data_IF_734435194826
#
_entry.id   IF_734435194826
#
_cell.length_a   1.000
_cell.length_b   1.000
_cell.length_c   1.000
_cell.angle_alpha   90.00
_cell.angle_beta   90.00
_cell.angle_gamma   90.00
#
_symmetry.space_group_name_H-M   'P 1'
#
loop_
_entity.id
_entity.type
_entity.pdbx_description
1 polymer ?
#
# COMPACT_ATOMS: atom_id res chain seq x y z
N UNK A 1 5.22 8.95 -19.57
CA UNK A 1 3.61 9.28 -18.83
C UNK A 1 3.75 10.53 -17.96
N UNK A 2 4.86 10.89 -17.33
CA UNK A 2 4.59 11.74 -16.04
C UNK A 2 5.05 12.87 -17.00
N UNK A 3 5.77 13.10 -17.76
CA UNK A 3 6.00 14.20 -18.40
C UNK A 3 4.47 14.99 -19.30
N UNK A 4 3.49 14.32 -19.24
CA UNK A 4 2.20 14.20 -19.81
C UNK A 4 1.55 14.80 -18.81
N UNK A 5 1.21 14.22 -17.88
CA UNK A 5 0.50 14.36 -16.46
C UNK A 5 1.25 15.93 -16.01
N UNK A 6 2.55 15.98 -15.20
CA UNK A 6 3.48 17.66 -15.42
C UNK A 6 2.66 18.64 -16.50
N UNK A 7 2.58 18.53 -17.49
CA UNK A 7 2.44 19.31 -18.56
C UNK A 7 0.92 19.70 -18.40
N UNK A 8 0.27 18.55 -18.42
CA UNK A 8 -1.17 18.95 -17.79
C UNK A 8 -1.93 19.74 -16.73
N UNK A 9 -0.83 19.82 -16.01
CA UNK A 9 -0.89 19.95 -13.95
C UNK A 9 -0.36 21.00 -14.17
N UNK A 10 0.48 21.78 -14.63
CA UNK A 10 1.51 22.69 -15.50
C UNK A 10 -0.02 23.43 -15.98
N UNK A 11 -0.66 23.22 -17.19
CA UNK A 11 -1.67 24.04 -18.00
C UNK A 11 -2.89 24.08 -17.49
N UNK A 12 -3.15 23.79 -16.04
CA UNK A 12 -4.64 23.67 -15.63
C UNK A 12 -3.97 24.63 -14.44
N UNK A 13 -3.44 24.15 -13.66
CA UNK A 13 -2.88 25.18 -12.45
C UNK A 13 -1.77 26.53 -12.67
N UNK A 14 -1.33 26.60 -13.65
CA UNK A 14 -0.57 27.94 -14.00
C UNK A 14 1.28 27.78 -13.11
N UNK A 15 1.42 26.77 -12.67
CA UNK A 15 2.86 26.36 -12.13
C UNK A 15 2.99 24.94 -12.14
N UNK A 16 4.09 24.85 -11.81
CA UNK A 16 4.69 23.60 -11.94
C UNK A 16 4.71 22.73 -10.55
N UNK A 17 4.59 21.56 -10.26
CA UNK A 17 4.27 20.64 -9.23
C UNK A 17 5.00 20.38 -8.46
N UNK A 18 6.39 21.14 -8.89
CA UNK A 18 7.64 20.49 -7.78
C UNK A 18 7.49 22.29 -7.07
N UNK A 19 7.09 22.90 -7.37
CA UNK A 19 7.06 24.75 -6.81
C UNK A 19 6.13 24.39 -5.40
N UNK A 20 5.47 23.41 -5.52
CA UNK A 20 4.22 23.56 -4.03
C UNK A 20 4.95 22.71 -3.15
N UNK A 21 5.12 23.62 -1.96
CA UNK A 21 5.85 23.02 -1.11
C UNK A 21 4.92 21.83 0.49
N UNK A 22 3.58 22.57 0.41
CA UNK A 22 2.59 21.71 0.85
C UNK A 22 2.36 20.51 0.45
N UNK A 23 2.61 18.78 0.84
CA UNK A 23 2.08 18.06 0.51
C UNK A 23 0.80 17.46 0.29
N UNK A 24 -0.19 18.18 0.87
CA UNK A 24 -1.55 18.02 1.19
C UNK A 24 -2.22 18.73 -0.06
N UNK A 25 -1.90 20.02 -0.08
CA UNK A 25 -1.85 20.97 -1.40
C UNK A 25 -2.02 20.31 -2.66
N UNK A 26 -0.50 19.77 -2.79
CA UNK A 26 -0.24 19.05 -3.97
C UNK A 26 -0.96 18.14 -4.09
N UNK A 27 -0.66 17.39 -3.21
CA UNK A 27 -2.05 15.77 -3.57
C UNK A 27 -3.93 16.57 -3.69
N UNK A 28 -4.21 17.22 -3.70
CA UNK A 28 -5.53 17.76 -3.96
C UNK A 28 -5.24 18.57 -5.24
N UNK A 29 -4.48 19.17 -5.62
CA UNK A 29 -4.20 19.96 -7.00
C UNK A 29 -3.91 18.92 -8.38
N UNK A 30 -3.87 17.29 -7.70
CA UNK A 30 -3.18 16.26 -8.62
C UNK A 30 -4.97 15.40 -9.03
N UNK A 31 -5.91 15.78 -8.17
CA UNK A 31 -7.16 15.38 -8.29
C UNK A 31 -7.70 15.31 -9.83
N UNK A 32 -8.01 16.58 -10.54
CA UNK A 32 -8.34 17.33 -11.82
C UNK A 32 -7.87 16.54 -12.49
N UNK A 33 -6.56 16.40 -12.57
CA UNK A 33 -5.60 16.01 -13.42
C UNK A 33 -5.65 14.53 -13.50
N UNK A 34 -5.90 14.28 -12.61
CA UNK A 34 -5.76 12.44 -12.51
C UNK A 34 -7.23 11.94 -12.94
N UNK A 35 -8.28 12.38 -12.29
CA UNK A 35 -9.89 12.08 -12.99
C UNK A 35 -9.89 12.28 -14.02
N UNK A 36 -9.30 13.12 -14.81
CA UNK A 36 -9.48 13.54 -16.34
C UNK A 36 -8.48 12.27 -17.39
N UNK A 37 -7.29 12.00 -16.83
CA UNK A 37 -5.94 10.95 -17.42
C UNK A 37 -6.03 9.38 -17.27
N UNK A 38 -6.36 9.27 -15.88
CA UNK A 38 -5.95 7.88 -15.53
C UNK A 38 -7.24 7.00 -15.99
N UNK A 39 -8.08 7.26 -16.12
CA UNK A 39 -9.33 6.33 -16.78
C UNK A 39 -9.40 5.96 -18.01
N UNK A 40 -8.35 6.77 -18.96
CA UNK A 40 -7.98 6.41 -19.94
C UNK A 40 -7.14 5.67 -20.22
N UNK A 41 -5.62 5.93 -19.59
CA UNK A 41 -4.42 5.76 -18.97
C UNK A 41 -5.00 4.05 -18.48
N UNK A 42 -5.96 3.55 -17.89
CA UNK A 42 -6.51 2.26 -17.52
C UNK A 42 -7.08 1.58 -18.21
N UNK A 43 -7.86 1.92 -19.38
CA UNK A 43 -8.68 1.64 -20.50
C UNK A 43 -7.78 0.56 -21.45
N UNK A 44 -6.45 0.70 -21.62
CA UNK A 44 -5.66 -0.23 -22.04
C UNK A 44 -4.68 -1.04 -21.18
N UNK A 45 -4.82 -0.67 -20.25
CA UNK A 45 -3.97 -1.85 -19.37
C UNK A 45 -4.17 -3.20 -18.98
N UNK A 46 -3.35 -4.24 -19.73
CA UNK A 46 -3.21 -5.47 -19.50
C UNK A 46 -3.56 -6.00 -18.26
N UNK A 47 -4.55 -6.77 -17.89
CA UNK A 47 -4.84 -7.15 -16.58
C UNK A 47 -3.32 -8.69 -16.54
N UNK A 48 -2.88 -8.53 -15.21
CA UNK A 48 -1.38 -9.31 -14.98
C UNK A 48 -1.58 -10.55 -13.26
N UNK A 49 -2.68 -10.78 -12.81
CA UNK A 49 -2.90 -10.55 -11.91
C UNK A 49 -2.47 -12.28 -12.08
N UNK A 50 -2.21 -13.12 -13.17
CA UNK A 50 -1.27 -14.42 -13.24
C UNK A 50 -0.31 -14.36 -12.66
N UNK A 51 0.43 -12.96 -12.49
CA UNK A 51 1.68 -13.46 -12.00
C UNK A 51 2.10 -13.17 -10.21
N UNK A 52 0.69 -13.19 -9.75
CA UNK A 52 0.96 -12.81 -7.99
C UNK A 52 1.32 -14.15 -7.45
N UNK A 53 1.22 -15.59 -7.89
CA UNK A 53 2.21 -16.38 -7.55
C UNK A 53 3.74 -16.42 -7.63
N UNK A 54 4.46 -15.98 -8.65
CA UNK A 54 5.40 -15.53 -9.18
C UNK A 54 5.80 -14.38 -7.85
N UNK A 55 5.65 -13.23 -7.64
CA UNK A 55 5.96 -12.05 -6.67
C UNK A 55 5.96 -12.59 -5.36
N UNK A 56 4.99 -13.62 -4.93
CA UNK A 56 4.91 -13.97 -3.85
C UNK A 56 5.75 -14.77 -3.20
N UNK A 57 6.30 -15.66 -3.82
CA UNK A 57 7.26 -16.75 -4.15
C UNK A 57 8.57 -15.95 -4.22
N UNK A 58 8.71 -15.03 -4.61
CA UNK A 58 10.06 -14.07 -4.85
C UNK A 58 10.18 -13.44 -3.51
N UNK A 59 9.05 -12.69 -2.91
CA UNK A 59 8.88 -12.16 -1.29
C UNK A 59 9.15 -12.93 -0.65
N UNK A 60 8.61 -14.46 -0.68
CA UNK A 60 9.34 -15.25 0.37
C UNK A 60 10.36 -15.89 0.44
N UNK A 61 11.32 -15.64 -0.75
CA UNK A 61 12.39 -16.40 -0.96
C UNK A 61 13.56 -15.37 -0.68
N UNK A 62 12.99 -13.90 -0.88
CA UNK A 62 13.96 -13.08 -0.69
C UNK A 62 13.81 -13.39 1.09
N UNK A 63 12.54 -12.78 1.62
CA UNK A 63 12.50 -12.30 2.88
C UNK A 63 13.07 -13.81 4.06
N UNK A 64 13.16 -14.78 3.69
CA UNK A 64 13.48 -16.24 4.37
C UNK A 64 15.19 -16.02 3.96
N UNK A 65 15.55 -15.47 2.90
CA UNK A 65 17.16 -14.98 2.81
C UNK A 65 17.72 -14.14 3.55
N UNK A 66 17.09 -12.95 4.56
CA UNK A 66 16.85 -11.81 5.51
C UNK A 66 16.76 -12.73 6.47
N UNK A 67 16.25 -13.13 7.21
CA UNK A 67 15.98 -13.38 8.63
C UNK A 67 17.18 -13.79 9.31
N UNK A 68 18.45 -14.49 8.86
CA UNK A 68 19.59 -14.62 9.43
C UNK A 68 20.44 -13.11 9.73
N UNK A 69 20.51 -12.46 8.94
CA UNK A 69 20.93 -10.78 9.00
C UNK A 69 19.56 -10.00 10.03
N UNK A 70 18.75 -10.36 10.31
CA UNK A 70 17.47 -9.68 10.64
C UNK A 70 17.47 -9.87 12.19
N UNK A 71 18.21 -11.52 12.81
CA UNK A 71 18.40 -12.25 13.89
C UNK A 71 19.78 -11.54 14.75
N UNK A 72 20.83 -11.64 13.59
CA UNK A 72 21.97 -11.32 14.11
C UNK A 72 21.95 -9.58 14.28
N UNK A 73 21.23 -8.18 13.63
CA UNK A 73 21.11 -7.66 14.17
C UNK A 73 20.20 -6.91 15.49
N UNK A 74 19.01 -8.14 15.65
CA UNK A 74 18.35 -7.43 16.76
C UNK A 74 19.32 -7.42 18.09
N UNK A 75 20.63 -7.89 18.36
CA UNK A 75 21.64 -7.70 19.70
C UNK A 75 22.46 -6.62 19.22
N UNK A 76 22.32 -5.88 18.25
CA UNK A 76 23.50 -4.97 17.94
C UNK A 76 22.95 -3.50 18.30
N UNK A 77 23.53 -2.64 18.84
CA UNK A 77 22.92 -1.10 19.56
C UNK A 77 21.66 -1.32 20.69
N UNK A 78 21.96 -0.66 21.49
CA UNK A 78 20.98 -0.23 22.37
C UNK A 78 19.36 0.30 22.10
N UNK A 79 19.15 0.26 21.38
CA UNK A 79 18.16 0.72 20.87
C UNK A 79 17.02 0.17 21.18
N UNK A 80 16.58 -0.82 21.76
CA UNK A 80 15.53 -1.33 22.20
C UNK A 80 15.09 -1.90 23.53
N UNK A 81 13.86 -2.06 24.21
CA UNK A 81 13.85 -3.08 24.90
C UNK A 81 14.95 -4.54 25.28
N UNK A 82 14.50 -4.97 24.35
CA UNK A 82 15.05 -6.35 24.41
C UNK A 82 16.82 -6.34 24.32
N UNK A 83 17.39 -5.85 23.43
CA UNK A 83 18.25 -5.21 23.23
C UNK A 83 19.24 -4.99 24.58
N UNK A 84 18.39 -3.85 25.38
CA UNK A 84 18.55 -3.16 26.77
C UNK A 84 18.92 -4.46 28.05
N UNK A 85 18.20 -4.90 27.62
CA UNK A 85 17.92 -6.45 28.68
C UNK A 85 18.44 -7.63 28.24
N UNK A 86 19.53 -7.93 27.04
CA UNK A 86 19.89 -8.47 26.19
C UNK A 86 19.40 -10.08 26.30
N UNK A 87 17.94 -9.60 25.68
CA UNK A 87 17.19 -10.55 25.32
C UNK A 87 16.57 -10.99 24.21
N UNK A 88 17.63 -11.49 23.05
CA UNK A 88 17.84 -12.04 22.36
C UNK A 88 16.48 -12.54 21.33
N UNK A 89 16.09 -13.65 22.28
CA UNK A 89 14.73 -13.98 21.28
C UNK A 89 13.49 -12.92 21.09
N UNK A 90 13.37 -11.96 21.88
CA UNK A 90 12.48 -11.08 21.83
C UNK A 90 12.58 -9.93 20.93
N UNK A 91 14.44 -9.75 21.14
CA UNK A 91 14.85 -8.80 19.79
C UNK A 91 14.58 -8.94 18.38
N UNK A 92 14.86 -10.59 18.20
CA UNK A 92 14.92 -11.38 17.29
C UNK A 92 13.24 -11.06 16.47
N UNK A 93 12.33 -11.73 17.13
CA UNK A 93 11.08 -11.69 16.93
C UNK A 93 10.75 -10.48 16.36
N UNK A 94 11.02 -8.94 17.08
CA UNK A 94 10.73 -7.73 16.87
C UNK A 94 11.30 -7.00 15.80
N UNK A 95 12.29 -7.78 15.54
CA UNK A 95 13.41 -7.10 14.29
C UNK A 95 12.49 -7.94 12.91
N UNK A 96 12.08 -9.23 13.13
CA UNK A 96 11.51 -9.62 12.25
C UNK A 96 9.82 -9.10 11.30
N UNK A 97 9.18 -9.05 12.73
CA UNK A 97 8.00 -8.59 12.27
C UNK A 97 7.68 -7.23 12.11
N UNK A 98 8.68 -6.57 12.63
CA UNK A 98 8.95 -4.94 11.52
C UNK A 98 8.96 -4.91 10.58
N UNK A 99 10.33 -5.48 9.69
CA UNK A 99 10.46 -5.74 8.85
C UNK A 99 9.60 -6.81 7.61
N UNK A 100 8.91 -7.93 8.15
CA UNK A 100 8.13 -8.33 7.77
C UNK A 100 6.75 -7.31 7.40
N UNK A 101 6.38 -6.24 8.24
CA UNK A 101 5.12 -5.65 8.33
C UNK A 101 5.22 -4.51 7.38
N UNK A 102 6.55 -3.99 7.28
CA UNK A 102 7.18 -2.83 6.23
C UNK A 102 7.39 -3.10 4.84
N UNK A 103 7.49 -4.87 4.67
CA UNK A 103 7.39 -5.06 3.39
C UNK A 103 6.55 -5.30 2.82
N UNK A 104 5.51 -6.29 3.67
CA UNK A 104 4.40 -6.41 3.44
C UNK A 104 3.34 -5.32 3.20
N UNK A 105 3.67 -4.14 3.19
CA UNK A 105 3.17 -2.58 2.59
C UNK A 105 3.30 -2.70 0.85
N UNK A 106 4.62 -2.79 0.85
CA UNK A 106 4.96 -2.37 -0.16
C UNK A 106 4.56 -3.46 -1.05
N UNK A 107 4.64 -4.85 -0.72
CA UNK A 107 3.78 -5.81 -1.21
C UNK A 107 2.18 -6.08 -1.62
N UNK A 108 1.28 -5.34 -0.95
CA UNK A 108 0.08 -5.05 -1.45
C UNK A 108 -0.07 -4.13 -2.81
N UNK A 109 0.65 -3.21 -2.57
CA UNK A 109 0.93 -2.27 -3.65
C UNK A 109 1.01 -3.06 -4.84
N UNK A 110 2.35 -3.33 -5.18
CA UNK A 110 2.84 -4.41 -6.39
C UNK A 110 1.63 -5.55 -6.83
N UNK A 111 1.17 -5.97 -6.13
CA UNK A 111 0.01 -7.24 -6.24
C UNK A 111 -1.37 -6.23 -7.00
N UNK A 112 -1.67 -5.31 -6.29
CA UNK A 112 -2.79 -4.57 -6.53
C UNK A 112 -2.86 -3.70 -7.54
N UNK A 113 -1.45 -3.37 -8.25
CA UNK A 113 -0.85 -3.05 -9.55
C UNK A 113 -1.34 -3.78 -10.86
N UNK A 114 -1.15 -5.02 -10.08
CA UNK A 114 -1.14 -6.45 -11.16
C UNK A 114 -2.96 -6.35 -12.41
N UNK A 115 -4.08 -5.66 -11.14
CA UNK A 115 -5.34 -5.50 -12.28
C UNK A 115 -5.39 -4.27 -12.94
N UNK A 116 -5.72 -4.50 -14.26
CA UNK A 116 -5.95 -3.79 -15.08
C UNK A 116 -6.56 -2.36 -14.81
N UNK A 117 -7.91 -2.24 -13.30
CA UNK A 117 -7.48 -0.97 -13.24
C UNK A 117 -7.57 -0.54 -12.13
N UNK A 118 -5.76 -0.41 -11.63
CA UNK A 118 -5.21 0.42 -10.44
C UNK A 118 -3.89 0.63 -11.10
N UNK A 119 -3.72 2.02 -10.64
CA UNK A 119 -2.66 2.21 -10.85
C UNK A 119 -1.94 2.72 -9.24
N UNK A 120 -0.53 3.01 -9.12
CA UNK A 120 0.16 3.62 -8.63
C UNK A 120 0.81 4.76 -9.06
N UNK A 121 0.61 5.57 -8.23
CA UNK A 121 1.25 7.07 -8.57
C UNK A 121 2.78 7.01 -8.46
N UNK A 122 3.50 6.10 -7.68
CA UNK A 122 4.85 6.37 -7.27
C UNK A 122 5.45 5.28 -7.98
N UNK A 123 5.24 4.01 -8.26
CA UNK A 123 5.51 3.11 -9.32
C UNK A 123 5.18 3.48 -10.82
N UNK A 124 4.24 3.58 -10.95
CA UNK A 124 3.45 3.70 -12.72
C UNK A 124 4.26 4.82 -13.27
N UNK A 125 3.93 5.68 -12.23
CA UNK A 125 3.59 7.86 -12.41
C UNK A 125 4.59 8.24 -12.56
N UNK A 126 5.59 7.73 -11.60
CA UNK A 126 7.33 8.63 -10.60
C UNK A 126 6.92 9.90 -9.99
N UNK A 127 5.59 9.83 -9.19
CA UNK A 127 5.75 11.00 -8.53
C UNK A 127 4.71 10.38 -7.36
N UNK A 128 4.57 10.98 -5.61
CA UNK A 128 4.37 10.49 -4.97
C UNK A 128 2.89 11.40 -4.50
N UNK A 129 1.95 10.69 -4.35
CA UNK A 129 0.73 11.51 -3.96
C UNK A 129 0.58 11.21 -2.16
N UNK A 130 0.43 12.27 -0.89
CA UNK A 130 0.55 12.20 0.05
C UNK A 130 -0.44 11.25 1.07
N UNK A 131 0.01 9.87 0.59
CA UNK A 131 -0.97 9.02 1.88
C UNK A 131 -1.62 8.00 0.78
N UNK A 132 -1.69 8.26 -0.38
CA UNK A 132 -2.07 7.43 -1.07
C UNK A 132 -0.92 6.18 -1.70
N UNK A 133 -1.37 5.16 -1.53
CA UNK A 133 -0.46 3.98 -2.33
C UNK A 133 -1.19 3.50 -3.74
N UNK A 134 -2.34 3.71 -4.15
CA UNK A 134 -2.82 3.33 -5.59
C UNK A 134 -4.08 4.31 -6.10
N UNK A 135 -4.23 4.17 -7.06
CA UNK A 135 -5.39 4.68 -7.38
C UNK A 135 -6.33 3.11 -8.25
N UNK A 136 -7.62 3.43 -7.85
CA UNK A 136 -8.42 2.00 -8.22
C UNK A 136 -9.57 3.26 -9.52
N UNK A 137 -9.57 2.66 -10.45
CA UNK A 137 -10.79 3.05 -11.55
C UNK A 137 -12.07 1.87 -11.30
N UNK A 138 -13.33 2.28 -10.91
CA UNK A 138 -14.16 1.83 -10.78
C UNK A 138 -14.71 1.44 -12.32
N UNK A 139 -14.66 0.11 -12.85
CA UNK A 139 -14.74 -0.52 -14.28
C UNK A 139 -15.94 -0.02 -14.70
N UNK A 140 -16.72 -0.17 -13.83
CA UNK A 140 -18.41 0.56 -14.31
C UNK A 140 -18.76 2.19 -14.36
N UNK A 141 -17.79 3.03 -13.54
CA UNK A 141 -18.73 4.02 -13.40
C UNK A 141 -17.34 5.22 -14.05
N UNK A 142 -16.14 4.32 -14.72
CA UNK A 142 -14.82 5.05 -14.55
C UNK A 142 -13.95 6.07 -13.68
N UNK A 143 -14.72 6.10 -12.61
CA UNK A 143 -14.97 7.07 -11.31
C UNK A 143 -13.53 6.60 -10.48
N UNK A 144 -12.12 7.13 -10.57
CA UNK A 144 -11.15 7.08 -9.73
C UNK A 144 -11.34 6.85 -8.02
N UNK A 145 -10.76 6.20 -7.42
CA UNK A 145 -10.79 6.01 -5.97
C UNK A 145 -9.19 6.29 -5.11
N UNK A 146 -8.76 6.96 -4.69
CA UNK A 146 -7.77 7.20 -3.47
C UNK A 146 -7.56 6.60 -2.60
N UNK A 147 -7.04 5.48 -3.01
CA UNK A 147 -6.95 3.89 -1.70
C UNK A 147 -5.57 4.03 -0.68
N UNK A 148 -5.65 4.01 0.28
CA UNK A 148 -4.36 4.06 1.15
C UNK A 148 -4.65 2.55 1.71
N UNK A 149 -3.33 1.53 1.39
CA UNK A 149 -3.16 0.17 1.69
C UNK A 149 -2.63 0.08 3.35
N UNK A 150 -3.38 -1.08 3.95
CA UNK A 150 -3.11 -1.27 5.35
C UNK A 150 -3.46 -2.84 5.50
N UNK A 151 -2.23 -3.63 6.13
CA UNK A 151 -2.23 -5.20 5.88
C UNK A 151 -3.02 -5.53 6.75
N UNK A 152 -4.05 -5.10 7.65
CA UNK A 152 -5.24 -5.28 8.48
C UNK A 152 -5.60 -4.25 9.74
N UNK A 153 -7.06 -4.26 10.01
CA UNK A 153 -7.86 -3.20 10.53
C UNK A 153 -6.82 -2.32 11.80
N UNK A 154 -6.38 -3.19 12.54
CA UNK A 154 -5.19 -3.00 13.60
C UNK A 154 -3.81 -1.97 13.24
N UNK A 155 -3.40 -1.61 12.22
CA UNK A 155 -2.34 -1.96 11.24
C UNK A 155 -1.90 0.14 11.92
N UNK A 156 -3.28 0.71 12.24
CA UNK A 156 -2.60 2.06 12.85
C UNK A 156 -3.16 1.98 14.16
N UNK A 157 -2.09 3.06 14.90
CA UNK A 157 -1.92 3.27 15.89
C UNK A 157 -3.18 4.56 16.12
N UNK A 158 -4.00 4.58 17.42
CA UNK A 158 -5.32 5.42 17.09
C UNK A 158 -4.91 7.31 16.79
N UNK A 159 -3.58 7.29 17.38
CA UNK A 159 -2.79 8.46 16.81
C UNK A 159 -2.76 9.08 15.69
N UNK A 160 -2.92 8.01 14.98
CA UNK A 160 -2.73 8.00 13.20
C UNK A 160 -3.71 8.09 12.41
N UNK A 161 -4.51 8.07 12.82
CA UNK A 161 -6.45 8.11 12.34
C UNK A 161 -6.51 9.57 11.46
N UNK A 162 -5.78 10.59 12.68
CA UNK A 162 -6.51 11.98 11.89
C UNK A 162 -5.65 12.31 10.95
N UNK A 163 -4.34 11.85 10.48
CA UNK A 163 -3.43 12.14 9.67
C UNK A 163 -4.01 11.20 8.29
N UNK A 164 -4.13 9.94 8.43
CA UNK A 164 -4.97 9.05 7.42
C UNK A 164 -6.17 10.24 6.78
N UNK A 165 -7.40 10.64 7.46
CA UNK A 165 -7.79 11.45 7.37
C UNK A 165 -8.12 12.29 6.43
N UNK A 166 -6.93 13.11 7.33
CA UNK A 166 -6.27 14.81 6.54
C UNK A 166 -5.74 14.25 4.67
N UNK A 167 -4.86 13.06 5.06
CA UNK A 167 -4.10 13.13 3.95
C UNK A 167 -5.15 12.46 2.46
N UNK A 168 -6.65 11.20 3.09
CA UNK A 168 -7.52 11.20 2.14
C UNK A 168 -8.50 12.19 1.98
N UNK A 169 -8.86 12.12 2.86
CA UNK A 169 -9.94 13.63 2.44
C UNK A 169 -9.67 15.18 1.95
N UNK A 170 -8.40 15.03 1.18
CA UNK A 170 -7.81 16.03 -0.20
C UNK A 170 -8.29 15.58 -1.35
N UNK A 171 -9.17 14.29 -1.12
CA UNK A 171 -9.73 13.56 -2.79
C UNK A 171 -11.09 13.30 -2.51
N UNK A 172 -11.73 13.44 -3.29
CA UNK A 172 -13.55 13.31 -3.43
C UNK A 172 -14.06 12.25 -3.30
N UNK A 173 -13.09 10.97 -3.80
CA UNK A 173 -13.76 9.39 -3.58
C UNK A 173 -12.22 8.90 -3.62
N UNK A 174 -12.40 8.27 -1.59
CA UNK A 174 -11.38 7.77 -1.44
C UNK A 174 -11.87 6.48 -1.09
N UNK A 175 -10.64 5.52 -0.46
CA UNK A 175 -10.92 4.27 0.17
C UNK A 175 -9.88 4.12 1.45
N UNK A 176 -10.26 3.14 2.90
CA UNK A 176 -9.36 3.17 3.39
C UNK A 176 -9.32 1.48 3.59
N UNK A 177 -8.47 0.83 3.50
CA UNK A 177 -7.95 -0.51 3.07
C UNK A 177 -7.70 -1.00 4.16
N UNK A 178 -8.26 -2.68 4.32
CA UNK A 178 -7.24 -3.27 5.32
C UNK A 178 -7.52 -4.79 4.10
N UNK A 179 -6.26 -5.24 3.67
CA UNK A 179 -5.88 -5.78 2.70
C UNK A 179 -5.95 -7.16 2.80
N UNK A 180 -6.32 -7.97 4.30
CA UNK A 180 -6.68 -9.03 4.58
C UNK A 180 -7.44 -9.01 5.71
N UNK A 181 -8.73 -9.87 6.05
CA UNK A 181 -9.63 -9.78 6.84
C UNK A 181 -9.28 -10.88 8.13
N UNK A 182 -8.53 -9.98 9.15
CA UNK A 182 -8.42 -10.45 10.05
C UNK A 182 -9.67 -10.62 11.31
N UNK A 183 -9.91 -10.71 12.33
CA UNK A 183 -10.97 -11.22 13.36
C UNK A 183 -10.40 -9.79 14.07
N UNK A 184 -9.68 -8.64 13.85
CA UNK A 184 -9.05 -7.91 14.62
C UNK A 184 -10.24 -6.74 14.32
N UNK A 185 -10.30 -5.58 15.54
CA UNK A 185 -11.83 -4.83 15.31
C UNK A 185 -10.36 -3.60 14.32
N UNK A 186 -11.19 -2.33 13.56
CA UNK A 186 -10.68 -1.05 13.15
C UNK A 186 -10.19 -0.26 14.33
N UNK A 187 -8.84 0.21 13.94
CA UNK A 187 -7.80 1.13 14.84
C UNK A 187 -8.64 2.76 14.25
N UNK A 188 -8.76 2.58 12.92
CA UNK A 188 -9.13 3.94 11.74
C UNK A 188 -10.90 3.99 12.53
N UNK A 189 -11.05 5.26 12.68
CA UNK A 189 -11.87 6.29 13.34
C UNK A 189 -12.63 7.05 12.97
N UNK A 190 -11.57 7.29 11.25
CA UNK A 190 -12.13 8.39 10.34
C UNK A 190 -13.34 8.04 9.60
N UNK A 191 -13.93 9.14 8.67
CA UNK A 191 -15.08 9.20 8.07
C UNK A 191 -14.83 8.63 6.80
N UNK A 192 -13.28 8.28 6.00
CA UNK A 192 -13.44 7.55 4.93
C UNK A 192 -13.87 6.14 4.53
N UNK A 193 -14.55 5.96 3.85
CA UNK A 193 -14.93 4.66 3.70
C UNK A 193 -13.99 3.44 3.57
N UNK A 194 -14.06 2.87 4.45
CA UNK A 194 -13.26 0.97 5.29
C UNK A 194 -14.09 0.29 4.05
N UNK A 195 -12.87 -0.19 3.63
CA UNK A 195 -12.78 -1.62 3.17
C UNK A 195 -11.98 -2.56 3.14
N UNK A 196 -12.21 -4.01 3.76
CA UNK A 196 -11.65 -4.59 4.23
C UNK A 196 -12.06 -6.03 3.05
N UNK A 197 -10.77 -6.78 2.94
CA UNK A 197 -10.64 -7.93 2.11
C UNK A 197 -11.27 -8.56 0.62
N UNK A 198 -12.09 -9.08 0.64
CA UNK A 198 -13.56 -9.08 -0.41
C UNK A 198 -13.76 -7.99 -1.20
N UNK A 199 -13.82 -7.32 0.28
CA UNK A 199 -14.94 -5.69 -0.12
C UNK A 199 -13.85 -4.94 -1.25
N UNK A 200 -12.81 -4.62 -1.18
CA UNK A 200 -11.74 -4.13 -1.68
C UNK A 200 -11.45 -4.96 -2.75
N UNK A 201 -10.96 -6.34 -2.99
CA UNK A 201 -10.42 -6.33 -4.07
C UNK A 201 -11.01 -7.28 -5.14
N UNK A 202 -12.18 -7.31 -4.36
CA UNK A 202 -13.67 -8.22 -5.46
C UNK A 202 -13.57 -6.52 -6.32
N UNK A 203 -13.23 -5.15 -5.72
CA UNK A 203 -13.05 -4.37 -7.01
C UNK A 203 -12.18 -4.10 -7.84
N UNK A 204 -11.84 -5.36 -8.43
CA UNK A 204 -10.42 -5.34 -9.13
C UNK A 204 -10.28 -6.71 -9.90
N UNK A 205 -9.20 -6.99 -10.17
CA UNK A 205 -9.19 -8.28 -11.24
C UNK A 205 -8.56 -9.46 -9.89
N UNK A 206 -8.39 -9.40 -8.74
CA UNK A 206 -7.84 -10.33 -8.03
C UNK A 206 -8.76 -11.00 -7.37
N UNK A 207 -8.66 -12.28 -7.73
CA UNK A 207 -9.73 -13.27 -6.75
C UNK A 207 -8.92 -13.46 -5.49
N UNK A 208 -9.58 -12.63 -4.49
CA UNK A 208 -9.42 -12.86 -2.74
C UNK A 208 -9.45 -13.70 -2.33
N UNK A 209 -10.11 -14.83 -2.15
CA UNK A 209 -9.74 -16.18 -1.87
C UNK A 209 -8.73 -17.07 -2.05
N UNK A 210 -8.65 -17.07 -3.17
CA UNK A 210 -6.61 -17.46 -3.75
C UNK A 210 -5.31 -16.17 -3.54
N UNK A 211 -5.99 -15.50 -3.56
CA UNK A 211 -4.59 -14.69 -3.18
C UNK A 211 -4.52 -14.51 -1.53
N UNK A 212 -5.98 -14.62 -0.48
CA UNK A 212 -5.10 -14.99 0.79
C UNK A 212 -4.81 -15.94 1.15
N UNK A 213 -5.19 -17.59 0.42
CA UNK A 213 -4.77 -18.80 0.58
C UNK A 213 -3.22 -18.57 -0.10
N UNK A 214 -2.80 -17.94 -0.98
CA UNK A 214 -1.30 -18.00 -0.80
C UNK A 214 -0.66 -16.93 -0.09
N UNK A 215 -0.82 -16.21 0.81
CA UNK A 215 -0.64 -15.10 1.56
C UNK A 215 -0.23 -16.32 2.48
N UNK A 216 -1.68 -16.74 3.46
CA UNK A 216 -1.64 -17.62 4.20
C UNK A 216 -0.27 -18.59 4.37
N UNK A 217 -0.23 -19.23 3.09
CA UNK A 217 0.96 -20.50 2.82
C UNK A 217 2.49 -19.81 2.85
N UNK A 218 2.78 -18.84 2.11
CA UNK A 218 4.07 -17.82 2.38
C UNK A 218 4.11 -17.43 3.85
N UNK A 219 3.35 -16.59 4.73
CA UNK A 219 3.47 -16.20 6.15
C UNK A 219 3.61 -17.95 6.75
N UNK A 220 3.03 -18.58 6.68
CA UNK A 220 3.99 -20.16 7.39
C UNK A 220 4.85 -20.73 7.02
N UNK A 221 5.13 -20.41 5.68
CA UNK A 221 6.43 -20.55 5.22
C UNK A 221 7.56 -19.67 5.93
N UNK A 222 7.65 -18.39 6.19
CA UNK A 222 8.20 -17.37 6.75
C UNK A 222 9.00 -18.04 8.15
N UNK A 223 7.43 -18.51 8.29
CA UNK A 223 7.31 -18.67 9.98
C UNK A 223 8.48 -19.74 10.89
N UNK A 224 8.31 -20.36 9.81
CA UNK A 224 9.09 -21.90 9.65
C UNK A 224 10.51 -21.46 9.84
N UNK A 225 10.94 -20.23 9.86
CA UNK A 225 12.61 -20.89 9.35
C UNK A 225 12.88 -19.23 10.40
N UNK A 226 11.32 -18.70 11.27
CA UNK A 226 12.04 -17.74 12.44
C UNK A 226 12.02 -18.73 14.01
#
# INVERSE_FOLDING_TARGET
>A
MRDVLYRAFEAHHGRNPDSINDPIVLSSMWEPIINTYIPGILSGKTDHTAQISTILNTFQTNFIAEIPALKARALTGATNLFTKYNAPSGGAANSITRSLSTKMGNLWERIAMLSSNVISPEYELGFKLKGIDIILVDKNTGVPYYTQLKTKKDTLTGAHSHRSTQELSAFSNAYFVASIDCTCRWTYSGTIQKLIGSQFWDKTDINYVSLDSQIGRVIRSIDSHI
#
